data_IF_260095353558
#
_entry.id   IF_260095353558
#
_cell.length_a   1.000
_cell.length_b   1.000
_cell.length_c   1.000
_cell.angle_alpha   90.00
_cell.angle_beta   90.00
_cell.angle_gamma   90.00
#
_symmetry.space_group_name_H-M   'P 1'
#
loop_
_entity.id
_entity.type
_entity.pdbx_description
1 polymer ?
#
# COMPACT_ATOMS: atom_id res chain seq x y z
N UNK A 1 -67.82 40.27 24.63
CA UNK A 1 -68.26 38.60 24.43
C UNK A 1 -67.75 38.10 22.84
N UNK A 2 -66.55 37.50 23.27
CA UNK A 2 -65.87 36.37 22.22
C UNK A 2 -64.76 36.73 21.42
N UNK A 3 -63.68 36.71 21.83
CA UNK A 3 -62.76 35.51 21.77
C UNK A 3 -62.36 34.94 20.89
N UNK A 4 -61.01 34.96 19.51
CA UNK A 4 -61.22 34.38 18.51
C UNK A 4 -59.55 34.67 18.23
N UNK A 5 -58.27 34.44 18.88
CA UNK A 5 -57.02 34.41 18.54
C UNK A 5 -56.63 33.54 17.86
N UNK A 6 -56.08 33.74 16.19
CA UNK A 6 -56.01 32.73 15.92
C UNK A 6 -54.48 32.87 15.93
N UNK A 7 -53.80 32.10 16.48
CA UNK A 7 -52.25 31.54 16.55
C UNK A 7 -51.55 30.78 14.70
N UNK A 8 -50.93 31.59 13.97
CA UNK A 8 -50.16 31.56 12.81
C UNK A 8 -49.33 30.32 13.15
N UNK A 9 -49.43 29.01 13.02
CA UNK A 9 -48.49 28.19 13.69
C UNK A 9 -47.79 27.82 12.28
N UNK A 10 -46.12 28.69 12.37
CA UNK A 10 -44.88 28.42 11.80
C UNK A 10 -44.97 26.92 11.22
N UNK A 11 -45.27 26.19 10.41
CA UNK A 11 -44.72 24.67 9.71
C UNK A 11 -43.53 24.74 9.34
N UNK A 12 -42.30 24.43 10.16
CA UNK A 12 -41.06 23.99 9.92
C UNK A 12 -40.72 22.48 9.28
N UNK A 13 -40.84 22.76 7.83
CA UNK A 13 -40.24 21.87 6.88
C UNK A 13 -39.32 21.00 7.39
N UNK A 14 -39.24 20.21 7.64
CA UNK A 14 -37.94 19.44 8.36
C UNK A 14 -37.64 18.55 7.14
N UNK A 15 -36.85 18.74 5.78
CA UNK A 15 -36.03 17.83 4.72
C UNK A 15 -35.19 17.07 5.01
N UNK A 16 -35.65 15.76 5.90
CA UNK A 16 -34.98 14.59 5.76
C UNK A 16 -33.96 14.62 4.38
N UNK A 17 -33.07 14.88 4.36
CA UNK A 17 -31.97 14.11 3.39
C UNK A 17 -31.50 12.92 3.96
N UNK A 18 -32.33 11.48 3.37
CA UNK A 18 -31.66 10.33 3.46
C UNK A 18 -30.71 10.39 2.29
N UNK A 19 -29.05 10.03 3.03
CA UNK A 19 -28.56 9.66 1.63
C UNK A 19 -28.36 8.51 1.56
N UNK A 20 -29.16 8.40 0.35
CA UNK A 20 -28.80 7.04 -0.48
C UNK A 20 -27.65 6.74 -0.51
N UNK A 21 -27.10 5.78 0.67
CA UNK A 21 -25.72 4.65 0.19
C UNK A 21 -26.26 4.82 -1.24
N UNK A 22 -25.41 4.56 -2.09
CA UNK A 22 -25.38 4.15 -3.33
C UNK A 22 -24.59 2.74 -3.52
N UNK A 23 -26.13 1.65 -2.59
CA UNK A 23 -25.51 -0.01 -2.68
C UNK A 23 -24.96 -0.44 -4.25
N UNK A 24 -23.64 -0.97 -4.22
CA UNK A 24 -23.50 -1.25 -5.99
C UNK A 24 -24.57 -2.27 -5.41
N UNK A 25 -25.19 -2.34 -6.92
CA UNK A 25 -25.89 -3.36 -7.32
C UNK A 25 -25.60 -4.73 -7.48
N UNK A 26 -26.47 -5.73 -6.78
CA UNK A 26 -25.63 -6.97 -6.59
C UNK A 26 -25.73 -7.84 -8.34
N UNK A 27 -24.73 -8.09 -8.71
CA UNK A 27 -24.43 -9.42 -10.24
C UNK A 27 -24.99 -10.05 -10.00
N UNK A 28 -26.05 -10.26 -11.42
CA UNK A 28 -27.01 -11.45 -11.48
C UNK A 28 -26.23 -12.55 -11.25
N UNK A 29 -26.76 -13.85 -10.62
CA UNK A 29 -26.52 -15.14 -10.72
C UNK A 29 -27.26 -16.30 -11.72
N UNK A 30 -26.67 -16.30 -12.64
CA UNK A 30 -27.15 -17.57 -13.46
C UNK A 30 -26.82 -19.22 -13.29
N UNK A 31 -27.54 -19.86 -13.46
CA UNK A 31 -27.70 -21.80 -13.24
C UNK A 31 -26.86 -21.82 -14.22
N UNK A 32 -27.32 -21.69 -16.19
CA UNK A 32 -27.05 -22.16 -16.77
C UNK A 32 -26.83 -20.98 -18.07
N UNK A 33 -25.69 -21.30 -18.57
CA UNK A 33 -25.84 -19.86 -19.82
C UNK A 33 -26.44 -20.77 -21.12
N UNK A 34 -26.88 -19.76 -21.95
CA UNK A 34 -27.83 -20.21 -22.43
C UNK A 34 -27.92 -19.10 -23.69
N UNK A 35 -28.85 -19.47 -24.86
CA UNK A 35 -29.55 -18.79 -25.66
C UNK A 35 -30.70 -18.87 -25.67
N UNK A 36 -31.33 -17.47 -25.86
CA UNK A 36 -33.15 -17.49 -25.48
C UNK A 36 -33.47 -16.11 -26.96
N UNK A 37 -34.31 -16.39 -27.32
CA UNK A 37 -35.49 -15.32 -27.72
C UNK A 37 -36.86 -14.93 -26.92
N UNK A 38 -37.09 -13.94 -27.48
CA UNK A 38 -38.92 -13.36 -27.02
C UNK A 38 -39.76 -14.47 -27.25
N UNK A 39 -40.70 -14.80 -26.35
CA UNK A 39 -41.87 -15.35 -26.80
C UNK A 39 -42.53 -15.48 -27.78
N UNK A 40 -42.71 -16.59 -29.04
CA UNK A 40 -42.96 -16.92 -29.70
C UNK A 40 -42.04 -16.77 -31.05
N UNK A 41 -40.90 -16.73 -30.89
CA UNK A 41 -39.93 -16.82 -31.66
C UNK A 41 -39.29 -18.44 -31.28
N UNK A 42 -39.00 -19.10 -32.50
CA UNK A 42 -38.16 -20.30 -32.27
C UNK A 42 -36.82 -20.17 -32.80
N UNK A 43 -35.64 -19.85 -32.23
CA UNK A 43 -34.52 -19.83 -32.36
C UNK A 43 -33.77 -20.92 -31.85
N UNK A 44 -32.45 -21.23 -33.15
CA UNK A 44 -31.72 -22.17 -33.17
C UNK A 44 -30.23 -21.34 -32.49
N UNK A 45 -29.39 -22.13 -31.84
CA UNK A 45 -28.25 -21.25 -31.83
C UNK A 45 -26.79 -22.29 -32.86
N UNK A 46 -26.26 -21.87 -33.32
CA UNK A 46 -25.59 -21.69 -34.36
C UNK A 46 -23.76 -21.55 -33.46
N UNK A 47 -23.47 -22.41 -33.75
CA UNK A 47 -21.70 -22.50 -33.57
C UNK A 47 -20.80 -22.12 -34.80
N UNK A 48 -20.49 -20.79 -34.97
CA UNK A 48 -19.78 -20.02 -36.04
C UNK A 48 -18.85 -21.20 -36.65
N UNK A 49 -18.74 -21.88 -37.47
CA UNK A 49 -17.60 -22.61 -38.04
C UNK A 49 -17.06 -22.50 -39.66
N UNK A 50 -17.58 -21.38 -40.36
CA UNK A 50 -17.37 -20.93 -41.30
C UNK A 50 -16.39 -19.41 -41.94
N UNK A 51 -15.46 -19.73 -42.13
CA UNK A 51 -14.21 -18.19 -42.06
C UNK A 51 -14.93 -17.45 -43.06
N UNK A 52 -16.05 -17.94 -43.98
CA UNK A 52 -16.23 -16.89 -45.01
C UNK A 52 -17.36 -15.81 -45.00
N UNK A 53 -17.91 -16.23 -43.37
CA UNK A 53 -18.93 -15.27 -42.81
C UNK A 53 -18.35 -13.72 -42.28
N UNK A 54 -17.34 -12.88 -42.48
CA UNK A 54 -16.15 -11.99 -42.20
C UNK A 54 -16.38 -10.91 -43.24
N UNK A 55 -16.35 -11.32 -44.62
CA UNK A 55 -17.08 -10.11 -45.48
C UNK A 55 -18.50 -10.02 -45.38
N UNK A 56 -18.84 -8.58 -45.40
CA UNK A 56 -20.14 -7.81 -45.31
C UNK A 56 -20.54 -7.94 -46.87
N UNK A 57 -22.06 -7.79 -47.03
CA UNK A 57 -22.92 -7.71 -48.13
C UNK A 57 -23.08 -6.37 -48.18
N UNK A 58 -23.52 -6.21 -49.23
CA UNK A 58 -24.50 -4.60 -49.60
C UNK A 58 -26.03 -4.83 -48.74
N UNK A 59 -26.80 -4.13 -47.96
CA UNK A 59 -28.39 -4.33 -47.58
C UNK A 59 -28.56 -4.07 -48.35
N UNK A 60 -30.39 -5.01 -49.03
CA UNK A 60 -31.17 -4.87 -49.63
C UNK A 60 -31.75 -3.38 -49.44
N UNK A 61 -31.95 -2.63 -50.59
CA UNK A 61 -32.71 -1.57 -50.35
C UNK A 61 -33.93 -1.13 -49.33
N UNK A 62 -34.50 -2.45 -48.73
CA UNK A 62 -35.37 -2.75 -48.52
C UNK A 62 -35.19 -2.92 -46.64
N UNK A 63 -33.66 -2.82 -46.15
CA UNK A 63 -33.11 -3.15 -45.01
C UNK A 63 -33.18 -1.64 -44.30
N UNK A 64 -33.83 -1.22 -43.42
CA UNK A 64 -33.31 -0.07 -42.83
C UNK A 64 -31.83 -0.32 -41.48
N UNK A 65 -31.09 0.81 -41.75
CA UNK A 65 -30.03 0.94 -40.98
C UNK A 65 -30.18 0.58 -39.18
N UNK A 66 -31.83 0.97 -38.93
CA UNK A 66 -32.27 1.18 -38.21
C UNK A 66 -32.54 -0.05 -37.40
N UNK A 67 -32.57 -1.25 -38.21
CA UNK A 67 -33.15 -2.71 -37.80
C UNK A 67 -32.52 -3.27 -36.61
N UNK A 68 -31.56 -2.86 -36.15
CA UNK A 68 -30.51 -3.38 -34.97
C UNK A 68 -31.36 -1.81 -34.13
N UNK A 69 -31.86 -2.32 -32.73
CA UNK A 69 -32.51 -1.30 -32.07
C UNK A 69 -31.59 -0.81 -31.34
N UNK A 70 -31.73 -1.93 -30.41
CA UNK A 70 -30.23 -2.08 -29.17
C UNK A 70 -29.39 -2.74 -28.74
N UNK A 71 -27.96 -2.74 -27.82
CA UNK A 71 -27.33 -3.18 -27.92
C UNK A 71 -27.29 -2.75 -26.21
N UNK A 72 -27.42 -4.12 -25.38
CA UNK A 72 -27.42 -3.53 -23.77
C UNK A 72 -26.41 -5.00 -23.53
N UNK A 73 -25.18 -4.17 -22.29
CA UNK A 73 -24.50 -5.27 -22.19
C UNK A 73 -24.40 -5.63 -20.36
N UNK A 74 -23.93 -6.62 -20.06
CA UNK A 74 -24.70 -6.33 -18.26
C UNK A 74 -23.45 -7.90 -18.23
N UNK A 75 -22.69 -7.87 -16.54
CA UNK A 75 -21.97 -8.67 -16.43
C UNK A 75 -22.75 -9.79 -15.65
N UNK A 76 -22.62 -11.08 -15.25
CA UNK A 76 -23.45 -12.28 -14.65
C UNK A 76 -21.97 -13.27 -14.02
N UNK A 77 -22.73 -13.68 -13.02
CA UNK A 77 -21.86 -15.05 -11.87
C UNK A 77 -22.53 -15.99 -12.32
N UNK A 78 -21.40 -17.30 -12.51
CA UNK A 78 -22.09 -18.30 -12.79
C UNK A 78 -21.12 -19.39 -11.87
N UNK A 79 -22.11 -19.64 -10.84
CA UNK A 79 -21.32 -19.89 -9.33
C UNK A 79 -21.57 -21.69 -9.26
N UNK A 80 -20.27 -22.13 -9.66
CA UNK A 80 -20.07 -23.55 -8.68
C UNK A 80 -19.70 -23.81 -7.02
N UNK A 81 -20.66 -25.16 -6.64
CA UNK A 81 -21.05 -24.68 -5.07
C UNK A 81 -19.29 -24.92 -4.09
N UNK A 82 -18.57 -25.22 -4.74
CA UNK A 82 -17.14 -25.56 -4.49
C UNK A 82 -15.89 -25.11 -4.99
N UNK A 83 -16.28 -24.47 -6.35
CA UNK A 83 -15.07 -23.24 -7.40
C UNK A 83 -15.16 -22.17 -7.12
N UNK A 84 -16.23 -21.45 -6.30
CA UNK A 84 -16.37 -19.95 -6.48
C UNK A 84 -17.68 -19.49 -7.67
N UNK A 85 -17.53 -18.60 -8.18
CA UNK A 85 -18.02 -18.17 -8.90
C UNK A 85 -17.18 -17.53 -10.28
N UNK A 86 -17.68 -17.81 -11.51
CA UNK A 86 -16.82 -17.14 -13.05
C UNK A 86 -17.64 -16.09 -13.30
N UNK A 87 -17.21 -15.10 -13.98
CA UNK A 87 -17.95 -13.86 -14.67
C UNK A 87 -18.21 -14.55 -16.45
N UNK A 88 -19.40 -14.24 -16.55
CA UNK A 88 -19.82 -14.08 -17.96
C UNK A 88 -20.15 -12.64 -18.12
N UNK A 89 -20.35 -12.30 -19.71
CA UNK A 89 -20.78 -10.90 -20.34
C UNK A 89 -22.09 -11.44 -20.85
N UNK A 90 -23.21 -11.00 -20.20
CA UNK A 90 -24.55 -10.98 -20.97
C UNK A 90 -24.78 -10.08 -22.09
N UNK A 91 -25.08 -10.45 -23.36
CA UNK A 91 -25.36 -9.85 -24.58
C UNK A 91 -26.84 -9.66 -24.93
N UNK A 92 -27.54 -8.52 -24.10
CA UNK A 92 -28.93 -8.37 -25.11
C UNK A 92 -29.51 -7.21 -26.20
N UNK A 93 -29.61 -8.25 -27.33
CA UNK A 93 -29.95 -7.41 -28.41
C UNK A 93 -31.46 -7.29 -28.80
N UNK A 94 -31.80 -6.08 -29.51
CA UNK A 94 -33.19 -5.72 -29.82
C UNK A 94 -33.23 -5.53 -31.32
N UNK A 95 -33.75 -6.10 -32.43
CA UNK A 95 -34.15 -5.92 -33.57
C UNK A 95 -35.53 -6.11 -34.45
N UNK A 96 -35.83 -5.41 -35.19
CA UNK A 96 -37.40 -5.05 -35.91
C UNK A 96 -37.08 -6.48 -37.19
N UNK A 97 -37.50 -7.54 -36.97
CA UNK A 97 -36.91 -8.57 -38.50
C UNK A 97 -37.88 -8.02 -39.48
N UNK A 98 -36.71 -8.49 -40.18
CA UNK A 98 -37.23 -7.92 -41.76
C UNK A 98 -37.10 -9.04 -42.58
N UNK A 99 -37.70 -9.92 -43.42
CA UNK A 99 -37.07 -10.96 -44.51
C UNK A 99 -36.30 -11.05 -44.73
N UNK A 100 -34.96 -10.13 -45.10
CA UNK A 100 -33.61 -10.71 -45.51
C UNK A 100 -33.16 -10.98 -44.03
N UNK A 101 -33.02 -10.59 -43.39
CA UNK A 101 -32.66 -10.97 -42.07
C UNK A 101 -32.93 -12.81 -41.45
N UNK A 102 -32.12 -13.64 -41.44
CA UNK A 102 -32.29 -14.69 -40.85
C UNK A 102 -31.67 -15.22 -39.18
N UNK A 103 -30.91 -14.01 -38.72
CA UNK A 103 -30.28 -14.16 -37.53
C UNK A 103 -29.56 -13.14 -36.88
N UNK A 104 -29.05 -13.26 -35.46
CA UNK A 104 -27.81 -12.40 -35.48
C UNK A 104 -26.34 -12.65 -34.68
N UNK A 105 -25.54 -12.17 -34.95
CA UNK A 105 -24.33 -12.36 -34.16
C UNK A 105 -23.55 -11.63 -33.10
N UNK A 106 -23.56 -12.36 -32.69
CA UNK A 106 -22.85 -11.35 -31.04
C UNK A 106 -21.00 -11.79 -31.31
N UNK A 107 -19.93 -11.06 -31.27
CA UNK A 107 -18.86 -11.25 -31.01
C UNK A 107 -18.33 -10.19 -29.68
N UNK A 108 -17.41 -10.66 -28.94
CA UNK A 108 -16.45 -9.97 -27.90
C UNK A 108 -15.09 -10.10 -28.22
N UNK A 109 -14.79 -8.88 -27.96
CA UNK A 109 -13.00 -9.07 -28.72
C UNK A 109 -12.23 -7.99 -27.47
N UNK A 110 -11.51 -8.78 -26.71
CA UNK A 110 -10.67 -8.55 -26.01
C UNK A 110 -9.69 -7.56 -25.92
N UNK A 111 -9.73 -5.78 -25.53
CA UNK A 111 -8.75 -5.08 -26.13
C UNK A 111 -7.75 -4.87 -25.82
N UNK A 112 -6.51 -6.08 -24.38
CA UNK A 112 -5.69 -6.63 -24.55
C UNK A 112 -4.78 -7.48 -25.21
N UNK A 113 -5.64 -8.55 -25.14
CA UNK A 113 -5.11 -9.85 -26.30
C UNK A 113 -5.50 -10.01 -27.21
N UNK A 114 -6.34 -9.35 -28.14
CA UNK A 114 -6.92 -9.73 -29.42
C UNK A 114 -7.77 -11.01 -29.47
N UNK A 115 -8.19 -11.62 -28.45
CA UNK A 115 -9.10 -12.94 -28.78
C UNK A 115 -10.07 -11.95 -28.65
N UNK A 116 -11.33 -13.50 -29.50
CA UNK A 116 -12.27 -13.14 -30.36
C UNK A 116 -12.91 -14.39 -29.77
N UNK A 117 -14.22 -14.25 -28.95
CA UNK A 117 -15.50 -15.03 -29.27
C UNK A 117 -16.54 -14.40 -30.08
N UNK A 118 -17.34 -15.46 -30.70
CA UNK A 118 -18.65 -15.17 -31.28
C UNK A 118 -19.52 -16.10 -31.04
N UNK A 119 -20.83 -15.65 -31.10
CA UNK A 119 -22.08 -16.59 -30.81
C UNK A 119 -23.25 -16.44 -32.07
N UNK A 120 -23.81 -17.02 -32.59
CA UNK A 120 -24.88 -16.73 -33.73
C UNK A 120 -26.25 -17.23 -33.30
N UNK A 121 -27.19 -16.56 -33.38
CA UNK A 121 -28.27 -16.95 -33.62
C UNK A 121 -28.95 -17.02 -34.89
N UNK A 122 -30.00 -18.46 -35.14
CA UNK A 122 -30.52 -18.21 -36.48
C UNK A 122 -32.06 -18.03 -36.36
N UNK A 123 -33.15 -17.28 -36.56
CA UNK A 123 -34.39 -17.65 -36.69
C UNK A 123 -35.11 -18.34 -37.63
N UNK A 124 -36.26 -19.10 -37.11
CA UNK A 124 -36.84 -20.40 -37.94
C UNK A 124 -37.05 -19.27 -39.03
N UNK A 125 -37.12 -19.75 -40.45
CA UNK A 125 -37.98 -19.68 -41.44
C UNK A 125 -39.00 -18.57 -41.54
N UNK A 126 -40.17 -20.27 -40.42
CA UNK A 126 -41.83 -20.72 -40.28
C UNK A 126 -42.06 -19.13 -39.78
N UNK A 127 -41.61 -19.04 -38.38
CA UNK A 127 -41.30 -17.41 -37.40
C UNK A 127 -41.09 -16.45 -38.47
N UNK A 128 -39.91 -16.10 -39.09
CA UNK A 128 -39.34 -15.16 -39.82
C UNK A 128 -40.77 -14.69 -40.72
N UNK A 129 -41.44 -15.28 -41.31
CA UNK A 129 -42.33 -14.82 -42.61
C UNK A 129 -43.29 -14.31 -41.78
N UNK A 130 -44.04 -15.07 -40.36
CA UNK A 130 -45.31 -14.91 -39.68
C UNK A 130 -44.99 -13.59 -39.19
N UNK A 131 -43.89 -13.06 -38.54
CA UNK A 131 -43.41 -11.90 -37.71
C UNK A 131 -42.79 -10.91 -38.29
N UNK A 132 -42.59 -10.76 -39.76
CA UNK A 132 -41.79 -9.47 -40.02
C UNK A 132 -42.58 -8.10 -39.34
N UNK A 133 -41.74 -7.36 -39.34
CA UNK A 133 -41.82 -6.04 -37.96
C UNK A 133 -41.85 -6.24 -37.00
N UNK A 134 -42.21 -7.20 -36.06
CA UNK A 134 -42.23 -7.23 -34.86
C UNK A 134 -40.63 -7.55 -34.20
N UNK A 135 -40.70 -6.72 -33.45
CA UNK A 135 -39.74 -6.50 -32.16
C UNK A 135 -39.17 -8.23 -31.63
N UNK A 136 -38.00 -8.61 -31.79
CA UNK A 136 -37.37 -9.51 -31.27
C UNK A 136 -36.03 -9.12 -30.26
N UNK A 137 -36.68 -10.00 -29.24
CA UNK A 137 -35.02 -9.50 -28.00
C UNK A 137 -34.41 -11.40 -27.97
N UNK A 138 -33.15 -11.34 -28.09
CA UNK A 138 -31.75 -12.40 -28.00
C UNK A 138 -31.19 -11.88 -26.76
N UNK A 139 -30.96 -12.91 -26.20
CA UNK A 139 -29.99 -13.31 -25.19
C UNK A 139 -28.72 -13.92 -24.92
N UNK A 140 -27.86 -13.40 -25.74
CA UNK A 140 -26.44 -14.87 -25.38
C UNK A 140 -25.81 -14.00 -23.89
N UNK A 141 -26.14 -15.52 -23.04
CA UNK A 141 -25.56 -15.23 -21.82
C UNK A 141 -23.89 -16.41 -21.66
N UNK A 142 -23.39 -16.37 -22.64
CA UNK A 142 -22.40 -17.87 -22.31
C UNK A 142 -20.90 -17.06 -22.98
N UNK A 143 -20.75 -15.52 -22.76
CA UNK A 143 -19.26 -15.08 -23.19
C UNK A 143 -18.58 -15.17 -21.84
N UNK A 144 -17.78 -15.71 -21.68
CA UNK A 144 -16.61 -16.08 -20.70
C UNK A 144 -15.63 -14.63 -20.74
N UNK A 145 -15.43 -14.08 -19.25
CA UNK A 145 -14.81 -12.80 -19.18
C UNK A 145 -14.10 -12.75 -17.95
N UNK A 146 -13.35 -12.27 -17.92
CA UNK A 146 -12.24 -12.23 -16.08
C UNK A 146 -12.23 -10.64 -15.92
N UNK A 147 -12.03 -10.79 -14.65
CA UNK A 147 -12.15 -9.23 -14.44
C UNK A 147 -11.53 -8.45 -14.46
N UNK A 148 -11.75 -7.08 -14.31
CA UNK A 148 -11.11 -5.47 -15.32
C UNK A 148 -10.61 -6.10 -16.42
N UNK A 149 -11.45 -6.85 -17.38
CA UNK A 149 -10.94 -6.71 -18.68
C UNK A 149 -12.10 -5.57 -19.40
N UNK A 150 -11.33 -4.97 -20.63
CA UNK A 150 -11.86 -4.05 -21.52
C UNK A 150 -12.09 -4.88 -22.57
N UNK A 151 -13.51 -5.00 -23.46
CA UNK A 151 -14.20 -5.29 -24.49
C UNK A 151 -14.66 -4.55 -25.51
N UNK A 152 -14.44 -4.86 -26.38
CA UNK A 152 -15.42 -4.53 -27.52
C UNK A 152 -16.14 -5.14 -28.01
N UNK A 153 -17.32 -4.79 -28.37
CA UNK A 153 -18.52 -5.97 -28.58
C UNK A 153 -19.45 -5.37 -29.61
N UNK A 154 -19.38 -6.50 -30.53
CA UNK A 154 -20.00 -6.25 -31.59
C UNK A 154 -21.26 -7.06 -32.40
N UNK A 155 -22.45 -6.42 -32.84
CA UNK A 155 -23.55 -7.18 -33.08
C UNK A 155 -23.69 -7.08 -34.45
N UNK A 156 -23.92 -8.20 -34.72
CA UNK A 156 -23.95 -7.99 -36.57
C UNK A 156 -25.46 -9.25 -36.86
N UNK A 157 -26.19 -8.48 -38.32
CA UNK A 157 -26.92 -9.46 -38.82
C UNK A 157 -26.51 -10.73 -39.32
N UNK A 158 -27.42 -11.63 -39.60
CA UNK A 158 -27.14 -13.01 -40.20
C UNK A 158 -27.63 -13.05 -41.15
N UNK A 159 -27.43 -12.95 -42.93
CA UNK A 159 -26.40 -12.70 -43.55
C UNK A 159 -25.76 -11.18 -43.10
N UNK A 160 -24.27 -11.35 -42.70
CA UNK A 160 -23.64 -9.51 -42.21
C UNK A 160 -23.79 -8.63 -43.59
N UNK A 161 -24.63 -7.52 -43.38
CA UNK A 161 -24.82 -6.74 -44.01
C UNK A 161 -23.80 -5.38 -43.66
N UNK A 162 -23.71 -5.14 -44.72
CA UNK A 162 -22.39 -3.89 -44.53
C UNK A 162 -23.19 -2.68 -44.19
N UNK A 163 -23.01 -1.75 -42.79
CA UNK A 163 -23.27 -0.60 -41.70
C UNK A 163 -24.30 -0.73 -41.26
N UNK A 164 -24.68 -2.17 -41.05
CA UNK A 164 -25.89 -2.45 -40.60
C UNK A 164 -25.65 -3.67 -39.45
N UNK A 165 -24.69 -3.23 -37.98
CA UNK A 165 -24.27 -2.95 -37.03
C UNK A 165 -24.52 -2.42 -35.76
N UNK A 166 -24.42 -2.87 -34.96
CA UNK A 166 -24.29 -2.41 -33.55
C UNK A 166 -22.76 -2.30 -32.93
N UNK A 167 -22.06 -2.14 -32.08
CA UNK A 167 -20.86 -2.23 -31.21
C UNK A 167 -20.69 -0.88 -30.32
N UNK A 168 -20.12 -1.49 -29.00
CA UNK A 168 -19.92 -1.01 -27.90
C UNK A 168 -18.74 -1.54 -26.88
N UNK A 169 -18.27 -0.88 -26.19
CA UNK A 169 -17.18 -1.23 -25.42
C UNK A 169 -17.93 -1.51 -24.14
N UNK A 170 -17.67 -2.06 -23.67
CA UNK A 170 -17.82 -2.50 -22.07
C UNK A 170 -16.67 -2.92 -21.00
N UNK A 171 -16.35 -2.74 -19.72
CA UNK A 171 -15.46 -2.64 -19.03
C UNK A 171 -16.32 -3.80 -17.74
N UNK A 172 -15.25 -4.68 -17.71
CA UNK A 172 -15.97 -6.03 -16.91
C UNK A 172 -15.50 -5.13 -15.37
N UNK A 173 -16.38 -5.51 -14.45
CA UNK A 173 -16.41 -5.00 -12.96
C UNK A 173 -14.88 -5.97 -12.15
N UNK A 174 -14.19 -5.23 -11.32
CA UNK A 174 -13.11 -5.35 -10.65
C UNK A 174 -13.26 -5.70 -9.46
N UNK A 175 -12.27 -6.12 -9.07
CA UNK A 175 -12.06 -7.01 -7.24
C UNK A 175 -12.78 -5.54 -6.52
N UNK A 176 -12.86 -4.54 -6.86
CA UNK A 176 -12.97 -3.57 -5.52
C UNK A 176 -14.90 -4.03 -5.78
N UNK A 177 -15.37 -4.71 -7.09
CA UNK A 177 -16.60 -4.97 -6.72
C UNK A 177 -17.42 -5.63 -5.14
N UNK A 178 -17.99 -5.36 -4.37
CA UNK A 178 -18.20 -5.82 -3.60
C UNK A 178 -18.65 -7.58 -3.33
N UNK A 179 -19.53 -7.67 -4.86
CA UNK A 179 -20.15 -8.88 -5.03
C UNK A 179 -18.75 -9.56 -5.71
N UNK A 180 -18.44 -9.15 -6.59
CA UNK A 180 -17.30 -10.24 -7.57
C UNK A 180 -15.73 -9.84 -6.59
N UNK A 181 -15.26 -8.79 -5.36
CA UNK A 181 -14.64 -9.63 -4.56
C UNK A 181 -14.96 -10.41 -3.30
N UNK A 182 -16.23 -10.97 -3.00
CA UNK A 182 -16.53 -11.94 -2.40
C UNK A 182 -16.64 -13.31 -2.92
N UNK A 183 -17.09 -13.54 -4.15
CA UNK A 183 -17.50 -14.33 -4.49
C UNK A 183 -16.77 -14.95 -6.27
N UNK A 184 -15.60 -13.99 -6.46
CA UNK A 184 -15.10 -14.53 -7.27
C UNK A 184 -13.56 -15.12 -7.49
N UNK A 185 -13.00 -16.43 -7.29
CA UNK A 185 -11.68 -17.02 -6.89
C UNK A 185 -10.66 -15.98 -7.04
N UNK A 186 -10.33 -15.55 -8.24
CA UNK A 186 -8.98 -14.50 -8.55
C UNK A 186 -9.04 -13.36 -7.90
N UNK A 187 -9.92 -12.87 -7.14
CA UNK A 187 -10.31 -11.53 -6.04
C UNK A 187 -10.17 -11.94 -4.64
N UNK A 188 -10.53 -13.25 -3.99
CA UNK A 188 -10.33 -13.46 -2.29
C UNK A 188 -9.39 -14.81 -2.58
N UNK A 189 -9.21 -15.41 -4.06
CA UNK A 189 -7.55 -16.32 -4.13
C UNK A 189 -6.37 -15.16 -3.70
N UNK A 190 -5.70 -15.44 -2.49
CA UNK A 190 -4.55 -14.58 -1.79
C UNK A 190 -4.66 -14.09 -1.11
N UNK A 191 -6.32 -13.96 -0.24
CA UNK A 191 -6.78 -13.50 0.92
C UNK A 191 -6.62 -14.09 1.98
N UNK A 192 -5.44 -13.71 2.62
CA UNK A 192 -4.99 -14.95 3.83
C UNK A 192 -5.30 -13.86 5.56
N UNK A 193 -6.03 -14.65 6.45
CA UNK A 193 -6.25 -14.10 7.59
C UNK A 193 -4.71 -14.21 8.31
N UNK A 194 -4.47 -13.17 9.37
CA UNK A 194 -3.27 -12.91 10.43
C UNK A 194 -3.70 -12.43 11.46
N UNK A 195 -2.68 -13.47 12.65
CA UNK A 195 -2.35 -12.34 13.72
C UNK A 195 -0.73 -12.60 13.91
N UNK A 196 -0.70 -11.54 14.93
CA UNK A 196 0.78 -10.93 15.24
C UNK A 196 1.08 -11.95 16.21
N UNK A 197 1.54 -13.21 16.80
CA UNK A 197 1.67 -13.58 18.32
C UNK A 197 2.99 -12.58 18.84
N UNK A 198 3.02 -11.55 19.82
CA UNK A 198 4.12 -10.60 20.15
C UNK A 198 5.14 -11.48 21.05
N UNK A 199 4.57 -12.45 21.89
CA UNK A 199 5.04 -13.54 22.92
C UNK A 199 6.36 -13.85 22.44
N UNK A 200 5.98 -15.09 21.51
CA UNK A 200 6.40 -15.86 20.41
C UNK A 200 7.36 -15.40 19.46
N UNK A 201 6.98 -13.81 19.17
CA UNK A 201 8.07 -13.40 17.89
C UNK A 201 6.98 -14.01 16.43
N UNK A 202 6.30 -14.51 16.71
CA UNK A 202 5.74 -14.99 15.55
C UNK A 202 4.60 -14.06 14.66
N UNK A 203 4.05 -14.49 13.42
CA UNK A 203 2.96 -14.02 12.70
C UNK A 203 2.36 -15.22 12.57
N UNK A 204 1.08 -15.45 12.56
CA UNK A 204 0.25 -16.85 12.05
C UNK A 204 -0.35 -16.60 11.33
N UNK A 205 -0.54 -16.84 9.99
CA UNK A 205 -1.02 -16.92 8.74
C UNK A 205 -1.95 -18.62 8.86
N UNK A 206 -3.67 -17.73 8.47
CA UNK A 206 -4.20 -18.60 7.88
C UNK A 206 -4.88 -18.37 6.51
N UNK A 207 -4.60 -19.41 5.76
CA UNK A 207 -4.46 -19.62 4.32
C UNK A 207 -6.36 -20.32 4.00
N UNK A 208 -7.07 -19.53 3.58
CA UNK A 208 -8.51 -19.97 3.31
C UNK A 208 -8.50 -21.36 2.78
N UNK A 209 -8.89 -22.32 2.90
CA UNK A 209 -9.45 -23.40 1.97
C UNK A 209 -10.28 -23.51 1.00
N UNK A 210 -9.71 -23.91 -0.07
CA UNK A 210 -10.04 -23.55 -1.58
C UNK A 210 -9.88 -25.27 -1.97
N UNK A 211 -11.19 -25.64 -2.33
CA UNK A 211 -10.99 -27.40 -2.52
C UNK A 211 -10.35 -27.42 -4.22
N UNK A 212 -9.51 -28.02 -4.36
CA UNK A 212 -8.96 -28.34 -5.89
C UNK A 212 -7.69 -27.21 -6.30
N UNK A 213 -7.28 -25.78 -5.35
CA UNK A 213 -6.37 -25.19 -5.66
C UNK A 213 -5.01 -25.23 -5.74
N UNK A 214 -4.45 -24.79 -5.96
CA UNK A 214 -2.70 -24.78 -6.29
C UNK A 214 -2.13 -24.64 -5.23
N UNK A 215 -0.89 -25.06 -4.80
CA UNK A 215 -0.49 -24.52 -3.43
C UNK A 215 0.12 -23.25 -3.22
N UNK A 216 0.10 -22.53 -2.42
CA UNK A 216 0.32 -21.46 -1.83
C UNK A 216 1.35 -21.11 -1.01
N UNK A 217 2.27 -19.98 -1.56
CA UNK A 217 3.34 -19.28 -1.05
C UNK A 217 2.97 -18.23 0.12
N UNK A 218 3.32 -18.25 1.21
CA UNK A 218 3.55 -17.34 2.28
C UNK A 218 5.12 -17.23 2.56
N UNK A 219 5.32 -15.51 2.73
CA UNK A 219 6.91 -15.11 3.02
C UNK A 219 6.82 -13.96 3.74
N UNK A 220 7.44 -13.52 5.09
CA UNK A 220 7.68 -11.97 5.36
C UNK A 220 8.86 -11.49 4.34
N UNK A 221 8.62 -10.32 4.09
CA UNK A 221 9.89 -9.60 3.20
C UNK A 221 9.50 -7.57 3.92
N UNK A 222 10.63 -7.28 3.94
CA UNK A 222 11.05 -5.72 3.85
C UNK A 222 10.44 -4.97 2.59
N UNK A 223 9.49 -3.89 2.89
CA UNK A 223 8.94 -3.44 2.10
C UNK A 223 9.32 -1.75 1.57
N UNK A 224 9.97 -1.79 0.26
CA UNK A 224 10.73 -0.38 0.66
C UNK A 224 9.60 -0.23 -0.75
N UNK A 225 10.18 0.08 -2.60
CA UNK A 225 9.76 0.09 -3.81
C UNK A 225 9.31 -1.61 -3.82
N UNK A 226 10.02 -2.63 -3.54
CA UNK A 226 9.23 -3.64 -3.85
C UNK A 226 9.71 -4.78 -2.38
N UNK A 227 9.09 -5.26 -2.29
CA UNK A 227 9.58 -6.56 -1.11
C UNK A 227 10.56 -7.21 -1.32
N UNK A 228 11.45 -6.96 -0.57
CA UNK A 228 12.47 -7.42 -0.14
C UNK A 228 12.66 -8.75 1.05
N UNK A 229 13.22 -10.26 0.41
CA UNK A 229 13.33 -11.57 1.05
C UNK A 229 13.76 -11.44 2.39
N UNK A 230 12.72 -11.73 3.35
CA UNK A 230 13.19 -11.89 4.48
C UNK A 230 12.80 -13.47 4.66
N UNK A 231 13.88 -14.38 5.18
CA UNK A 231 13.64 -15.76 5.06
C UNK A 231 13.08 -16.40 4.13
N UNK A 232 13.13 -17.54 4.18
CA UNK A 232 12.42 -18.21 2.98
C UNK A 232 11.17 -18.41 3.05
N UNK A 233 10.43 -18.48 1.51
CA UNK A 233 9.10 -18.42 1.85
C UNK A 233 8.48 -20.10 2.06
N UNK A 234 7.67 -20.23 2.83
CA UNK A 234 6.98 -21.59 3.37
C UNK A 234 5.57 -21.40 2.16
N UNK A 235 5.36 -22.80 1.43
CA UNK A 235 4.77 -23.58 0.92
C UNK A 235 3.34 -24.29 1.55
N UNK A 236 2.25 -23.68 1.16
CA UNK A 236 1.49 -24.83 2.04
C UNK A 236 0.55 -25.41 0.65
N UNK A 237 0.30 -26.68 0.88
CA UNK A 237 0.10 -27.46 0.11
C UNK A 237 -0.99 -27.29 0.07
N UNK A 238 -2.15 -27.05 -1.29
CA UNK A 238 -3.55 -27.63 -1.29
C UNK A 238 -4.35 -28.27 -0.98
N UNK A 239 -3.94 -29.57 -0.72
CA UNK A 239 -5.20 -30.56 -0.31
C UNK A 239 -4.77 -31.04 1.52
N UNK A 240 -4.37 -29.29 2.27
CA UNK A 240 -4.57 -29.24 3.51
C UNK A 240 -4.49 -27.85 3.97
N UNK A 241 -5.43 -27.01 3.37
CA UNK A 241 -5.35 -25.46 3.80
C UNK A 241 -6.28 -24.79 4.32
N UNK A 242 -6.45 -26.11 5.61
CA UNK A 242 -6.51 -25.90 6.89
C UNK A 242 -5.27 -25.74 7.89
N UNK A 243 -4.43 -25.21 7.26
CA UNK A 243 -3.54 -25.46 7.99
C UNK A 243 -2.97 -23.53 8.50
N UNK A 244 -2.89 -23.05 9.82
CA UNK A 244 -1.83 -22.03 10.24
C UNK A 244 -0.47 -22.29 10.09
N UNK A 245 0.14 -21.12 9.39
CA UNK A 245 1.65 -21.35 9.11
C UNK A 245 2.03 -20.31 10.30
N UNK A 246 3.53 -20.17 10.70
CA UNK A 246 3.83 -19.84 11.69
C UNK A 246 5.02 -19.00 11.02
N UNK A 247 5.45 -17.99 10.90
CA UNK A 247 6.51 -17.22 10.40
C UNK A 247 7.58 -16.33 11.81
N UNK A 248 8.32 -16.70 12.00
CA UNK A 248 8.87 -15.83 12.62
C UNK A 248 9.56 -14.88 12.36
N UNK A 249 9.99 -13.72 13.37
CA UNK A 249 10.28 -12.20 13.46
C UNK A 249 11.28 -11.67 14.12
N UNK A 250 11.94 -10.86 13.79
CA UNK A 250 13.31 -10.69 15.05
C UNK A 250 13.12 -8.80 15.52
N UNK A 251 12.48 -8.26 15.36
CA UNK A 251 12.00 -6.83 15.61
C UNK A 251 11.05 -6.56 15.02
N UNK A 252 9.78 -5.96 15.32
CA UNK A 252 8.49 -5.03 14.85
C UNK A 252 8.82 -3.59 13.76
N UNK A 253 9.25 -4.42 12.38
CA UNK A 253 9.59 -2.82 11.78
C UNK A 253 8.02 -2.50 10.91
N UNK A 254 8.17 -1.37 10.72
CA UNK A 254 6.90 -0.66 10.23
C UNK A 254 7.20 -1.19 7.98
N UNK A 255 8.04 -1.47 8.28
CA UNK A 255 8.19 -2.09 6.74
C UNK A 255 7.65 -3.40 6.19
N UNK A 256 7.78 -4.42 7.80
CA UNK A 256 7.87 -5.42 7.45
C UNK A 256 6.26 -6.06 7.00
N UNK A 257 6.46 -6.82 6.07
CA UNK A 257 5.38 -7.51 5.64
C UNK A 257 4.94 -8.85 5.34
N UNK A 258 4.15 -9.45 5.29
CA UNK A 258 3.64 -10.66 4.61
C UNK A 258 3.49 -10.62 3.41
N UNK A 259 3.69 -11.48 2.47
CA UNK A 259 3.40 -11.72 0.99
C UNK A 259 2.69 -13.14 0.03
N UNK A 260 1.90 -13.34 -0.12
CA UNK A 260 1.33 -14.68 -0.54
C UNK A 260 0.61 -14.32 -1.64
N UNK A 261 0.88 -15.55 -2.69
CA UNK A 261 0.12 -15.81 -3.68
C UNK A 261 0.42 -17.59 -4.01
N UNK A 262 -0.31 -17.81 -5.03
CA UNK A 262 -0.55 -19.19 -5.51
C UNK A 262 0.62 -19.68 -6.08
N UNK A 263 1.08 -20.59 -6.03
CA UNK A 263 1.39 -21.61 -7.57
C UNK A 263 1.28 -21.40 -8.65
N UNK A 264 0.90 -20.81 -9.26
CA UNK A 264 0.39 -20.45 -11.12
C UNK A 264 1.05 -19.79 -11.16
N UNK A 265 1.96 -19.39 -12.43
CA UNK A 265 1.87 -18.51 -13.34
C UNK A 265 1.78 -17.24 -13.33
N UNK A 266 1.85 -16.08 -13.23
CA UNK A 266 1.99 -14.48 -13.17
C UNK A 266 0.68 -14.23 -12.10
N UNK A 267 0.49 -14.99 -10.79
CA UNK A 267 -0.03 -14.95 -9.51
C UNK A 267 0.28 -13.85 -8.97
N UNK A 268 -1.23 -13.03 -8.67
CA UNK A 268 -0.95 -11.72 -8.04
C UNK A 268 -0.51 -12.16 -6.85
N UNK A 269 0.38 -11.23 -6.28
CA UNK A 269 1.05 -11.08 -5.18
C UNK A 269 -0.06 -10.07 -4.15
N UNK A 270 -0.67 -10.48 -2.53
CA UNK A 270 -1.05 -10.12 -1.80
C UNK A 270 0.01 -9.55 -0.63
N UNK A 271 -0.07 -8.62 -0.38
CA UNK A 271 0.69 -8.25 1.11
C UNK A 271 -0.40 -7.60 2.07
N UNK A 272 0.31 -7.63 3.42
CA UNK A 272 -0.18 -7.10 4.98
C UNK A 272 0.94 -6.80 5.71
N UNK A 273 0.66 -5.23 5.48
CA UNK A 273 2.00 -5.01 6.95
C UNK A 273 1.58 -5.01 8.63
N UNK A 274 1.80 -5.95 9.11
CA UNK A 274 0.98 -6.43 10.34
C UNK A 274 1.85 -5.21 11.67
N UNK A 275 2.57 -4.58 11.23
CA UNK A 275 2.97 -3.61 12.30
C UNK A 275 2.94 -2.17 11.94
N UNK A 276 2.95 -1.74 10.67
CA UNK A 276 3.02 -0.38 9.98
C UNK A 276 2.79 0.74 10.94
N UNK A 277 2.42 1.03 12.25
CA UNK A 277 2.15 1.49 12.97
C UNK A 277 3.69 1.72 14.33
N UNK A 278 4.04 0.93 14.27
CA UNK A 278 4.83 0.79 15.32
C UNK A 278 6.61 1.30 14.55
N UNK A 279 6.54 2.15 14.94
CA UNK A 279 8.08 3.49 14.63
C UNK A 279 8.56 3.07 15.63
N UNK A 280 8.77 2.58 16.81
CA UNK A 280 10.29 2.93 17.97
C UNK A 280 11.14 2.43 17.61
N UNK A 281 11.13 0.91 16.87
CA UNK A 281 12.60 0.57 16.58
C UNK A 281 13.58 1.72 15.85
N UNK A 282 12.92 1.34 14.64
CA UNK A 282 13.35 3.25 13.41
C UNK A 282 14.03 4.28 14.26
N UNK A 283 14.17 4.46 15.65
CA UNK A 283 14.32 5.43 16.11
C UNK A 283 15.63 5.38 17.21
N UNK A 284 16.24 3.91 17.27
CA UNK A 284 16.91 3.52 18.16
C UNK A 284 17.59 3.31 17.27
N UNK A 285 18.28 3.06 16.43
CA UNK A 285 19.35 2.74 15.07
C UNK A 285 20.37 4.10 14.64
N UNK A 286 20.41 4.57 16.06
CA UNK A 286 21.69 5.43 16.32
C UNK A 286 22.80 4.94 16.38
N UNK A 287 23.89 5.22 15.78
CA UNK A 287 25.30 4.88 15.96
C UNK A 287 26.60 6.07 16.13
N UNK A 288 27.15 6.02 17.41
CA UNK A 288 28.67 6.57 17.42
C UNK A 288 29.86 6.02 17.04
N UNK A 289 30.63 6.59 16.20
CA UNK A 289 31.55 5.88 15.13
C UNK A 289 32.63 6.92 16.07
N UNK A 290 33.38 6.34 16.90
CA UNK A 290 34.75 7.04 18.04
C UNK A 290 35.88 7.25 17.07
N UNK A 291 36.25 6.38 16.14
CA UNK A 291 37.37 6.75 14.78
C UNK A 291 37.33 8.23 14.26
N UNK A 292 35.87 8.22 13.20
CA UNK A 292 35.65 9.37 12.99
C UNK A 292 34.67 10.51 14.03
N UNK A 293 35.17 10.24 14.98
CA UNK A 293 33.89 11.35 15.94
C UNK A 293 32.76 11.12 15.19
N UNK A 294 32.21 9.91 14.19
CA UNK A 294 30.68 10.73 13.29
C UNK A 294 29.30 9.68 14.29
N UNK A 295 28.32 10.97 14.31
CA UNK A 295 26.99 10.12 14.81
C UNK A 295 26.22 9.93 13.50
N UNK A 296 25.43 8.88 13.30
CA UNK A 296 25.00 8.07 12.13
C UNK A 296 23.60 7.51 12.52
N UNK A 297 22.77 7.72 11.71
CA UNK A 297 21.15 6.86 11.92
C UNK A 297 20.97 6.64 10.83
N UNK A 298 20.44 5.46 11.10
CA UNK A 298 20.37 4.25 9.80
C UNK A 298 18.82 3.83 10.09
N UNK A 299 17.74 4.24 9.22
CA UNK A 299 16.55 3.15 9.82
C UNK A 299 16.83 1.78 8.90
N UNK A 300 16.26 0.76 9.63
CA UNK A 300 15.76 -0.75 9.11
C UNK A 300 14.44 -0.30 8.07
N UNK A 301 13.89 0.51 7.84
CA UNK A 301 12.78 1.24 6.66
C UNK A 301 12.82 2.42 6.66
N UNK A 302 12.46 2.67 5.00
CA UNK A 302 12.02 3.79 4.65
C UNK A 302 10.76 5.21 5.30
N UNK A 303 11.41 6.53 5.71
CA UNK A 303 10.59 7.15 6.66
C UNK A 303 10.80 8.22 5.68
N UNK A 304 9.94 8.88 5.70
CA UNK A 304 9.46 10.15 5.05
C UNK A 304 9.71 11.25 6.41
N UNK A 305 10.68 12.07 6.30
CA UNK A 305 10.99 13.37 7.85
C UNK A 305 11.70 14.23 7.35
N UNK A 306 12.49 14.93 9.00
CA UNK A 306 13.63 15.79 9.25
C UNK A 306 14.38 15.12 10.53
N UNK A 307 15.57 14.99 10.30
CA UNK A 307 16.50 14.75 11.53
C UNK A 307 17.01 15.84 11.76
N UNK A 308 17.28 15.87 12.87
CA UNK A 308 18.21 17.77 13.51
C UNK A 308 18.56 17.13 14.97
N UNK A 309 19.78 17.56 14.83
CA UNK A 309 20.67 17.86 16.04
C UNK A 309 19.89 18.33 17.31
N UNK A 310 19.43 18.40 18.26
CA UNK A 310 18.54 18.82 19.35
C UNK A 310 19.77 19.15 20.79
N UNK A 311 19.41 20.10 21.74
CA UNK A 311 19.91 20.02 23.36
C UNK A 311 19.15 20.19 24.05
N UNK A 312 18.99 18.84 25.13
CA UNK A 312 17.80 18.47 26.10
C UNK A 312 18.42 19.39 27.52
N UNK A 313 18.20 20.60 27.81
CA UNK A 313 18.95 20.76 29.14
C UNK A 313 18.91 19.84 30.47
N UNK A 314 17.11 19.00 30.52
CA UNK A 314 17.49 18.27 31.57
C UNK A 314 15.83 17.29 31.14
N UNK A 315 16.52 16.28 32.17
CA UNK A 315 15.31 14.89 31.52
C UNK A 315 13.56 15.76 32.48
N UNK A 316 12.75 15.14 31.14
CA UNK A 316 11.62 15.79 30.79
C UNK A 316 11.32 17.23 29.91
N UNK A 317 12.61 18.10 30.11
CA UNK A 317 13.05 19.05 29.36
C UNK A 317 12.57 19.30 27.83
N UNK A 318 12.03 19.94 26.57
CA UNK A 318 12.35 20.05 25.51
C UNK A 318 13.55 19.86 24.86
N UNK A 319 13.34 19.39 24.41
CA UNK A 319 15.04 19.06 23.32
C UNK A 319 14.51 20.83 22.09
N UNK A 320 15.97 21.30 22.17
CA UNK A 320 15.90 23.13 21.66
C UNK A 320 16.86 22.33 20.26
N UNK A 321 16.47 22.57 19.14
CA UNK A 321 16.79 22.35 18.08
C UNK A 321 18.16 22.86 17.72
N UNK A 322 19.19 22.66 17.33
CA UNK A 322 20.44 23.00 16.54
C UNK A 322 20.48 23.54 15.49
N UNK A 323 20.79 25.27 15.12
CA UNK A 323 20.63 25.65 13.94
C UNK A 323 21.28 24.80 13.08
N UNK A 324 20.82 24.84 11.55
CA UNK A 324 21.26 24.34 10.43
C UNK A 324 21.80 22.80 10.45
N UNK A 325 21.29 22.33 11.55
CA UNK A 325 21.82 20.64 12.03
C UNK A 325 20.57 19.59 11.11
N UNK A 326 19.57 20.51 10.72
CA UNK A 326 18.25 19.61 9.85
C UNK A 326 18.95 19.28 8.36
N UNK A 327 18.45 17.85 8.86
CA UNK A 327 18.81 17.30 7.48
C UNK A 327 17.45 16.12 6.81
N UNK A 328 17.30 15.94 5.68
CA UNK A 328 16.00 14.86 5.28
C UNK A 328 16.23 13.53 5.46
N UNK A 329 15.26 12.98 5.93
CA UNK A 329 15.40 11.83 6.32
C UNK A 329 15.64 10.32 5.43
N UNK A 330 16.60 10.82 4.21
CA UNK A 330 16.28 9.69 3.32
C UNK A 330 17.79 8.68 3.52
N UNK A 331 16.78 7.68 4.28
CA UNK A 331 18.25 6.67 4.57
C UNK A 331 19.28 7.20 5.35
N UNK A 332 20.53 6.61 4.95
CA UNK A 332 21.69 6.40 6.32
C UNK A 332 21.92 8.36 6.56
N UNK A 333 21.66 9.08 7.38
CA UNK A 333 21.83 10.06 7.98
C UNK A 333 23.44 10.25 8.51
N UNK A 334 24.42 11.27 8.43
CA UNK A 334 25.60 11.05 10.07
C UNK A 334 25.89 12.64 9.70
N UNK A 335 26.41 12.91 10.98
CA UNK A 335 26.95 14.05 11.59
C UNK A 335 28.38 13.79 11.77
N UNK A 336 29.48 14.72 11.13
CA UNK A 336 30.32 14.24 11.57
C UNK A 336 30.91 15.41 12.56
N UNK A 337 32.66 15.48 13.05
CA UNK A 337 32.99 16.13 14.66
C UNK A 337 31.56 16.15 15.80
N UNK A 338 31.64 15.16 15.69
CA UNK A 338 30.31 15.15 17.14
C UNK A 338 31.28 14.81 18.29
N UNK A 339 30.73 15.96 18.90
CA UNK A 339 31.81 15.37 20.73
C UNK A 339 30.20 14.83 21.14
N UNK A 340 30.89 14.08 22.37
CA UNK A 340 29.81 12.81 23.35
C UNK A 340 29.69 14.15 24.61
N UNK A 341 28.03 14.26 23.90
CA UNK A 341 27.93 15.45 25.34
C UNK A 341 26.35 14.49 25.97
N UNK A 342 26.07 14.22 27.45
CA UNK A 342 24.76 13.82 27.45
C UNK A 342 23.36 14.34 27.38
N UNK A 343 23.62 15.78 27.05
CA UNK A 343 22.35 17.00 26.01
C UNK A 343 22.60 16.66 24.94
N UNK A 344 23.28 16.42 24.30
CA UNK A 344 23.22 15.96 22.76
C UNK A 344 22.27 14.93 22.30
N UNK A 345 21.19 15.24 21.44
CA UNK A 345 20.06 14.51 21.09
C UNK A 345 19.88 14.37 19.45
N UNK A 346 18.80 13.28 18.82
CA UNK A 346 18.85 13.50 17.79
C UNK A 346 17.34 13.96 17.52
N UNK A 347 16.72 14.74 17.22
CA UNK A 347 15.21 15.02 16.92
C UNK A 347 14.76 14.35 15.23
N UNK A 348 13.92 13.53 15.67
CA UNK A 348 13.02 13.33 14.73
C UNK A 348 11.99 13.41 14.60
N UNK A 349 11.46 14.38 13.21
CA UNK A 349 9.82 14.65 12.76
C UNK A 349 9.29 14.03 11.34
N UNK A 350 8.23 13.90 11.54
CA UNK A 350 7.84 13.17 10.47
C UNK A 350 6.20 13.82 10.47
N UNK A 351 5.38 13.47 9.51
CA UNK A 351 3.72 13.98 9.38
C UNK A 351 3.28 13.41 10.97
N UNK A 352 3.75 12.38 11.42
CA UNK A 352 3.16 11.42 12.46
C UNK A 352 3.13 11.74 13.57
N UNK A 353 3.98 12.31 13.74
CA UNK A 353 4.61 12.71 15.07
C UNK A 353 6.46 12.93 15.08
N UNK A 354 6.74 13.21 16.24
CA UNK A 354 8.23 13.69 16.57
C UNK A 354 8.54 12.85 17.91
N UNK A 355 10.01 12.62 17.72
CA UNK A 355 10.80 11.84 18.74
C UNK A 355 12.28 11.86 18.91
N UNK A 356 12.65 12.10 19.99
CA UNK A 356 13.55 12.20 20.72
C UNK A 356 14.52 11.12 21.17
N UNK A 357 15.55 11.08 20.72
CA UNK A 357 16.56 9.84 21.55
C UNK A 357 18.15 10.56 21.80
N UNK A 358 18.47 10.32 22.80
CA UNK A 358 20.25 10.93 23.00
C UNK A 358 20.63 9.89 23.52
N UNK A 359 21.81 9.22 22.22
CA UNK A 359 22.84 8.21 22.65
C UNK A 359 23.77 8.61 23.67
N UNK A 360 24.33 9.43 24.33
CA UNK A 360 25.23 9.73 25.46
C UNK A 360 24.68 10.02 26.70
N UNK A 361 23.56 9.54 26.97
CA UNK A 361 22.48 10.06 27.86
C UNK A 361 23.22 8.96 29.40
N UNK A 362 23.22 7.71 28.67
CA UNK A 362 23.00 6.55 30.15
C UNK A 362 24.94 6.54 30.44
N UNK A 363 25.74 6.72 29.60
CA UNK A 363 27.18 6.41 29.46
C UNK A 363 28.17 7.89 29.98
N UNK A 364 28.98 7.66 30.73
CA UNK A 364 30.20 8.41 31.14
C UNK A 364 30.72 8.91 29.95
N UNK A 365 29.96 9.91 28.99
CA UNK A 365 30.60 10.32 27.86
C UNK A 365 30.75 11.68 27.40
N UNK A 366 31.59 12.47 28.53
CA UNK A 366 31.20 14.24 28.34
C UNK A 366 32.77 14.40 28.31
N UNK A 367 32.57 14.79 26.63
CA UNK A 367 33.79 15.03 25.88
C UNK A 367 34.56 16.88 26.93
N UNK A 368 33.40 17.07 27.02
CA UNK A 368 33.49 18.74 27.70
C UNK A 368 32.49 18.82 28.90
N UNK A 369 32.49 19.99 29.61
CA UNK A 369 31.06 20.14 30.47
C UNK A 369 31.44 21.93 31.00
N UNK A 370 30.43 22.53 30.69
CA UNK A 370 30.49 23.53 30.94
C UNK A 370 29.64 24.14 32.07
N UNK A 371 29.63 25.08 32.73
CA UNK A 371 29.52 26.17 33.63
C UNK A 371 29.34 27.26 33.95
N UNK A 372 27.82 27.88 34.01
CA UNK A 372 27.85 29.19 34.35
C UNK A 372 27.35 29.99 35.47
N UNK A 373 28.37 30.51 36.26
CA UNK A 373 27.93 31.52 37.41
C UNK A 373 28.03 32.58 37.39
N UNK A 374 27.61 33.32 38.15
CA UNK A 374 27.20 34.88 38.95
C UNK A 374 28.97 34.99 38.57
N UNK A 375 29.60 36.36 38.13
CA UNK A 375 30.65 36.49 38.85
C UNK A 375 30.58 37.61 40.16
N UNK A 376 31.56 37.62 41.03
CA UNK A 376 31.13 38.58 42.19
C UNK A 376 31.17 39.76 41.72
N UNK A 377 31.48 40.37 40.62
CA UNK A 377 31.09 41.88 40.17
C UNK A 377 29.71 41.75 39.32
N UNK A 378 28.71 42.68 40.03
CA UNK A 378 27.62 43.34 39.08
C UNK A 378 27.36 42.98 37.89
N UNK A 379 26.72 42.37 37.22
CA UNK A 379 26.52 42.36 35.76
C UNK A 379 27.50 41.23 34.88
N UNK A 380 28.21 40.32 35.51
CA UNK A 380 29.09 39.88 34.72
C UNK A 380 28.89 38.13 35.36
N UNK A 381 28.83 37.01 34.31
CA UNK A 381 29.02 35.58 34.00
C UNK A 381 30.65 35.59 34.44
N UNK A 382 30.58 33.87 35.22
CA UNK A 382 31.54 33.53 35.10
C UNK A 382 31.26 32.16 33.95
N UNK A 383 32.20 31.47 33.20
CA UNK A 383 31.95 30.99 32.01
C UNK A 383 32.81 29.96 32.67
N UNK A 384 33.03 28.87 33.29
CA UNK A 384 34.13 27.68 32.87
C UNK A 384 33.79 26.36 31.99
N UNK A 385 35.00 26.06 31.49
CA UNK A 385 34.93 25.05 30.37
C UNK A 385 35.76 24.03 31.01
N UNK A 386 35.28 23.00 31.12
CA UNK A 386 36.29 21.13 31.69
C UNK A 386 36.25 20.46 30.54
N UNK A 387 37.95 20.20 29.96
CA UNK A 387 37.53 18.97 28.71
C UNK A 387 38.81 17.89 29.19
N UNK A 388 38.39 16.98 29.63
CA UNK A 388 39.68 15.41 29.72
C UNK A 388 40.94 16.21 29.34
N UNK A 389 41.12 16.18 27.62
CA UNK A 389 41.71 16.86 26.41
C UNK A 389 41.91 18.20 26.14
N UNK A 390 43.01 18.79 25.74
CA UNK A 390 43.44 19.92 25.10
C UNK A 390 42.78 20.16 24.32
N UNK A 391 41.73 21.40 24.78
CA UNK A 391 40.56 22.12 23.69
C UNK A 391 40.71 23.42 23.48
N UNK A 392 39.98 24.19 22.38
CA UNK A 392 39.52 25.46 21.99
C UNK A 392 38.67 25.91 22.25
N UNK A 393 37.69 26.69 23.46
CA UNK A 393 36.62 27.02 23.09
C UNK A 393 35.99 28.71 22.88
N UNK A 394 35.39 28.79 22.35
CA UNK A 394 34.71 29.94 21.84
C UNK A 394 33.46 30.16 22.18
N UNK A 395 32.97 30.98 22.72
CA UNK A 395 31.70 31.17 23.49
C UNK A 395 30.64 32.69 22.81
N UNK A 396 29.54 32.73 22.13
CA UNK A 396 28.58 33.68 22.02
C UNK A 396 28.11 33.43 22.34
N UNK A 397 27.37 34.48 22.81
CA UNK A 397 26.13 35.10 23.46
C UNK A 397 25.34 35.41 22.76
N UNK A 398 23.80 34.65 22.41
CA UNK A 398 22.72 34.77 21.95
C UNK A 398 21.76 35.67 23.24
N UNK A 399 20.70 36.55 22.48
CA UNK A 399 20.02 37.44 22.75
C UNK A 399 18.70 36.34 22.62
N UNK A 400 17.68 36.03 23.36
CA UNK A 400 17.00 35.62 23.91
C UNK A 400 15.37 36.67 23.03
N UNK A 401 14.95 36.86 21.79
CA UNK A 401 13.96 38.02 22.16
C UNK A 401 12.84 36.78 21.19
N UNK A 402 11.55 37.13 21.44
CA UNK A 402 10.28 36.75 20.94
C UNK A 402 10.52 36.53 19.28
N UNK A 403 10.90 36.75 18.71
CA UNK A 403 10.95 37.09 17.08
C UNK A 403 12.07 35.96 16.79
N UNK A 404 11.40 34.48 16.02
CA UNK A 404 12.63 33.62 15.62
C UNK A 404 12.75 34.17 14.20
N UNK A 405 14.28 33.79 13.97
CA UNK A 405 14.95 33.12 14.92
C UNK A 405 16.63 34.25 15.25
N UNK A 406 16.72 34.07 16.58
CA UNK A 406 17.69 34.15 17.66
C UNK A 406 18.77 34.38 17.01
N UNK A 407 19.57 35.77 16.75
CA UNK A 407 20.39 36.74 16.35
C UNK A 407 21.39 36.38 17.50
N UNK A 408 22.67 35.40 17.22
CA UNK A 408 23.69 35.33 17.76
C UNK A 408 24.73 36.48 17.74
N UNK A 409 25.38 36.98 18.58
CA UNK A 409 26.14 37.64 18.18
C UNK A 409 27.64 37.54 19.24
N UNK A 410 29.12 37.11 18.43
CA UNK A 410 29.73 37.16 19.65
C UNK A 410 30.13 38.54 20.73
N UNK A 411 30.10 37.44 21.65
CA UNK A 411 30.00 37.91 23.09
C UNK A 411 30.68 39.11 23.25
N UNK A 412 30.36 40.12 23.83
CA UNK A 412 31.50 40.98 24.42
C UNK A 412 32.46 40.88 25.07
N UNK A 413 33.58 41.51 24.82
CA UNK A 413 34.91 41.28 25.12
C UNK A 413 35.38 40.46 26.56
N UNK A 414 35.27 38.90 26.44
CA UNK A 414 35.73 38.03 27.61
C UNK A 414 37.10 38.01 27.79
N UNK A 415 37.25 38.62 28.82
CA UNK A 415 38.39 38.00 29.92
C UNK A 415 38.78 36.65 29.90
N UNK A 416 39.35 36.46 29.28
CA UNK A 416 39.82 34.66 29.36
C UNK A 416 40.84 35.03 31.12
N UNK A 417 40.45 34.34 31.79
CA UNK A 417 41.20 34.06 32.72
C UNK A 417 41.98 32.44 32.75
N UNK A 418 43.39 32.90 32.83
CA UNK A 418 44.16 31.57 33.06
C UNK A 418 43.56 30.66 33.02
N UNK A 419 43.97 29.18 32.70
CA UNK A 419 43.35 27.79 32.80
C UNK A 419 43.74 27.73 33.98
N UNK A 420 43.38 27.33 34.90
CA UNK A 420 43.44 26.43 36.27
C UNK A 420 44.36 25.05 35.95
N UNK A 421 45.17 25.27 35.35
CA UNK A 421 46.44 23.80 35.23
C UNK A 421 46.11 23.14 36.48
N UNK A 422 45.34 22.59 37.02
CA UNK A 422 45.89 21.63 37.85
C UNK A 422 47.32 21.03 37.55
N UNK A 423 48.35 21.24 38.60
CA UNK A 423 49.61 20.75 38.37
C UNK A 423 49.93 19.20 38.04
N UNK A 424 50.39 19.07 36.93
CA UNK A 424 50.01 17.46 36.26
C UNK A 424 51.55 17.00 37.99
N UNK A 425 50.40 16.11 39.05
CA UNK A 425 50.69 15.44 39.99
C UNK A 425 51.49 14.75 39.01
N UNK A 426 53.43 15.12 39.37
CA UNK A 426 54.29 13.65 38.78
C UNK A 426 53.94 12.81 39.57
N UNK A 427 53.22 11.93 39.11
CA UNK A 427 53.04 10.54 39.64
C UNK A 427 55.23 10.34 39.66
N UNK A 428 55.09 9.84 40.85
CA UNK A 428 56.52 9.12 40.67
C UNK A 428 56.72 7.84 39.73
N UNK A 429 57.84 8.04 38.75
CA UNK A 429 57.97 6.78 37.98
C UNK A 429 58.17 5.64 38.67
N UNK A 430 57.09 4.71 38.71
CA UNK A 430 57.45 3.51 39.80
C UNK A 430 58.22 2.90 38.66
N UNK A 431 58.79 2.73 38.78
CA UNK A 431 60.26 2.26 38.03
C UNK A 431 59.94 0.58 37.23
N UNK A 432 59.84 0.91 36.54
CA UNK A 432 59.08 -0.42 35.78
C UNK A 432 60.46 -1.26 36.05
N UNK A 433 60.73 -2.48 36.93
CA UNK A 433 61.58 -3.53 37.29
C UNK A 433 61.68 -4.24 36.20
N UNK A 434 61.99 -4.37 35.17
CA UNK A 434 62.42 -5.34 34.01
C UNK A 434 62.27 -6.82 35.08
N UNK A 435 61.54 -8.17 34.17
CA UNK A 435 61.96 -9.15 34.72
C UNK A 435 63.04 -9.47 33.68
N UNK A 436 64.10 -9.80 34.39
CA UNK A 436 65.21 -10.95 33.70
C UNK A 436 64.46 -11.68 33.93
N UNK A 437 65.51 -12.51 32.86
CA UNK A 437 64.35 -13.72 32.70
C UNK A 437 65.26 -15.35 33.49
N UNK A 438 64.37 -15.85 34.19
CA UNK A 438 65.30 -17.45 34.63
C UNK A 438 64.76 -18.46 33.74
N UNK A 439 65.95 -19.17 33.03
CA UNK A 439 65.36 -20.61 31.84
C UNK A 439 66.06 -21.43 33.26
N UNK A 440 65.32 -22.56 33.30
CA UNK A 440 65.71 -24.08 33.61
C UNK A 440 64.55 -24.86 33.76
N UNK A 441 63.64 -25.93 33.11
CA UNK A 441 64.42 -27.23 32.42
C UNK A 441 63.99 -28.47 33.92
N UNK A 442 62.98 -29.50 33.45
CA UNK A 442 63.07 -30.57 33.87
C UNK A 442 61.86 -30.20 34.93
N UNK A 443 60.73 -31.24 34.78
CA UNK A 443 61.00 -32.83 34.70
C UNK A 443 59.82 -33.53 35.07
N UNK A 444 58.74 -34.35 34.48
CA UNK A 444 58.41 -35.55 35.45
C UNK A 444 57.37 -35.17 36.62
N UNK A 445 56.50 -35.97 36.49
CA UNK A 445 55.66 -36.76 36.42
C UNK A 445 54.17 -36.87 35.89
#
# INVERSE_FOLDING_TARGET
MHAGRMLAGRAVVLLSLAWSTHGSLAIPKIAECGLSCSQGFACKSRVNRNIFNSFCRPPPSSVPPSVLEALTLSTAMKCAPRDGCSLLLRVQASLVLHESLRGLEACSVNLDTQETQCQSVRVSRASGRRQVGWQLQVHFDCFEVTVAQSLYVTLRTVPHFCGVQLDQQYHVEDCRHEDVGRNVPVCFAGKFSYWADRSRKVILVQVPEVPGAPDYYVRLCLKWFTCNDVGVPVRVTGNRMSRTVSLPYSQELPCLCLEGWFATPDAVRMQACPFEDETEALWDAIRYHPGDRALSWEPACPVSGHVSLCWRPGPGALCHNLEHSGRPAHGRVQYPLVDTQPRLCLKFSTSRGSWVRCPFQEGHFQAWKMTVQPAASRGHLRVTFFSPSAAHFQVHLCHQRKTWPPACRPGPRATTLAPASWPLWTFPRKRLVSPTPASRAGGLT
#
